data_IF_834443759201
#
_entry.id   IF_834443759201
#
_cell.length_a   1.000
_cell.length_b   1.000
_cell.length_c   1.000
_cell.angle_alpha   90.00
_cell.angle_beta   90.00
_cell.angle_gamma   90.00
#
_symmetry.space_group_name_H-M   'P 1'
#
loop_
_entity.id
_entity.type
_entity.pdbx_description
1 polymer ?
#
# COMPACT_ATOMS: atom_id res chain seq x y z
N UNK A 1 14.69 -4.51 1.59
CA UNK A 1 15.82 -3.73 1.22
C UNK A 1 15.33 -2.27 0.47
N UNK A 2 14.57 -2.50 -0.35
CA UNK A 2 14.12 -1.70 -1.01
C UNK A 2 13.52 -0.32 -0.63
N UNK A 3 12.09 -0.97 0.41
CA UNK A 3 11.48 -0.21 0.96
C UNK A 3 12.37 0.59 1.68
N UNK A 4 13.24 0.24 2.79
CA UNK A 4 13.95 1.11 3.89
C UNK A 4 15.06 1.77 2.97
N UNK A 5 15.61 1.54 1.42
CA UNK A 5 16.09 2.51 0.61
C UNK A 5 15.76 3.16 0.48
N UNK A 6 14.45 3.37 0.13
CA UNK A 6 13.72 4.28 -0.36
C UNK A 6 13.12 5.69 0.72
N UNK A 7 12.57 4.42 1.50
CA UNK A 7 11.53 5.39 2.87
C UNK A 7 12.47 5.66 4.39
N UNK A 8 13.40 4.81 4.60
CA UNK A 8 14.39 4.99 5.49
C UNK A 8 13.30 4.25 6.61
N UNK A 9 12.95 4.76 7.75
CA UNK A 9 12.04 4.95 8.68
C UNK A 9 10.93 4.70 8.05
N UNK A 10 10.22 4.04 8.42
CA UNK A 10 8.84 3.73 8.18
C UNK A 10 7.96 4.11 9.51
N UNK A 11 6.91 5.44 9.01
CA UNK A 11 6.18 6.05 10.61
C UNK A 11 5.04 5.32 10.60
N UNK A 12 4.33 4.37 9.55
CA UNK A 12 2.71 3.94 9.56
C UNK A 12 3.18 3.09 8.40
N UNK A 13 2.58 1.93 9.17
CA UNK A 13 1.67 0.79 8.02
C UNK A 13 -0.13 0.58 8.56
N UNK A 14 -0.37 1.26 7.40
CA UNK A 14 -2.11 1.43 8.17
C UNK A 14 -2.96 -0.58 7.93
N UNK A 15 -2.13 -1.43 6.98
CA UNK A 15 -3.21 -2.59 7.08
C UNK A 15 -1.96 -3.34 7.78
N UNK A 16 -1.71 -3.90 8.98
CA UNK A 16 -0.75 -4.65 9.01
C UNK A 16 -0.90 -5.41 10.06
N UNK A 17 -0.25 -6.69 11.08
CA UNK A 17 -0.66 -7.68 12.26
C UNK A 17 0.84 -6.52 12.83
N UNK A 18 0.64 -7.03 14.16
CA UNK A 18 1.96 -6.88 15.09
C UNK A 18 2.74 -7.95 14.51
N UNK A 19 2.25 -9.26 14.22
CA UNK A 19 3.82 -10.08 14.02
C UNK A 19 4.45 -9.80 12.76
N UNK A 20 3.57 -9.51 11.63
CA UNK A 20 4.03 -9.45 10.75
C UNK A 20 5.15 -7.64 10.44
N UNK A 21 4.38 -7.11 11.17
CA UNK A 21 5.35 -5.62 11.63
C UNK A 21 6.68 -5.80 12.33
N UNK A 22 6.42 -6.69 13.30
CA UNK A 22 7.99 -7.13 14.24
C UNK A 22 8.83 -7.76 13.31
N UNK A 23 8.35 -8.59 12.38
CA UNK A 23 9.42 -9.26 11.23
C UNK A 23 10.03 -8.90 10.09
N UNK A 24 9.09 -8.39 9.59
CA UNK A 24 9.60 -7.33 8.17
C UNK A 24 9.52 -6.28 8.09
N UNK A 25 8.37 -5.18 8.56
CA UNK A 25 8.25 -3.63 8.22
C UNK A 25 9.29 -2.85 9.24
N UNK A 26 8.71 -3.37 10.24
CA UNK A 26 8.96 -2.57 11.86
C UNK A 26 8.80 -0.98 11.78
N UNK A 27 7.37 -1.01 10.78
CA UNK A 27 6.61 0.18 11.25
C UNK A 27 6.29 1.04 12.48
N UNK A 28 6.33 2.15 12.92
CA UNK A 28 6.79 2.72 14.26
C UNK A 28 4.92 2.77 15.01
N UNK A 29 4.07 2.47 13.79
CA UNK A 29 3.14 2.80 14.00
C UNK A 29 1.82 1.67 13.08
N UNK A 30 1.08 0.69 13.39
CA UNK A 30 0.48 -0.14 12.88
C UNK A 30 -1.05 0.29 12.93
N UNK A 31 -1.91 -0.28 12.22
CA UNK A 31 -3.45 -0.25 12.23
C UNK A 31 -4.01 -1.60 11.96
N UNK A 32 -4.22 -2.24 12.58
CA UNK A 32 -4.70 -4.11 12.88
C UNK A 32 -6.29 -3.94 12.20
N UNK A 33 -6.68 -5.09 11.60
CA UNK A 33 -8.27 -5.18 11.16
C UNK A 33 -9.26 -4.61 12.48
N UNK A 34 -8.58 -5.15 14.04
CA UNK A 34 -9.59 -4.10 14.47
C UNK A 34 -9.35 -2.85 14.84
N UNK A 35 -8.26 -2.20 14.57
CA UNK A 35 -8.16 -0.71 14.35
C UNK A 35 -9.23 0.14 13.70
N UNK A 36 -9.49 -1.01 11.78
CA UNK A 36 -10.00 -0.30 11.07
C UNK A 36 -8.97 0.65 10.30
N UNK A 37 -8.20 0.26 9.79
CA UNK A 37 -7.35 1.50 9.01
C UNK A 37 -8.08 2.45 7.96
N UNK A 38 -8.86 1.97 7.77
CA UNK A 38 -9.92 2.76 6.84
C UNK A 38 -11.01 3.58 7.31
N UNK A 39 -10.68 3.62 8.79
CA UNK A 39 -11.65 4.57 9.81
C UNK A 39 -11.15 5.84 9.40
N UNK A 40 -11.99 6.53 9.01
CA UNK A 40 -11.41 8.48 8.82
C UNK A 40 -11.14 9.28 9.61
N UNK A 41 -11.84 8.59 11.04
CA UNK A 41 -11.54 9.06 12.10
C UNK A 41 -9.83 8.63 12.89
N UNK A 42 -9.13 8.11 12.38
CA UNK A 42 -7.85 7.51 12.99
C UNK A 42 -6.94 8.28 11.60
N UNK A 43 -6.01 9.11 12.34
CA UNK A 43 -5.39 10.23 11.50
C UNK A 43 -4.21 9.30 11.03
N UNK A 44 -3.60 9.66 9.65
CA UNK A 44 -2.93 8.65 9.04
C UNK A 44 -1.58 9.80 8.81
N UNK A 45 -0.15 9.63 9.43
CA UNK A 45 0.48 10.31 9.39
C UNK A 45 2.19 9.63 9.48
N UNK A 46 3.35 10.59 8.62
CA UNK A 46 4.37 10.03 8.53
C UNK A 46 4.68 9.70 7.20
N UNK A 47 6.03 9.17 7.29
CA UNK A 47 5.76 8.23 6.05
C UNK A 47 5.40 6.58 5.90
N UNK A 48 4.84 6.36 5.16
CA UNK A 48 3.84 5.32 5.36
C UNK A 48 3.80 4.17 4.13
N UNK A 49 3.91 2.97 4.46
CA UNK A 49 3.85 1.85 3.98
C UNK A 49 2.76 1.03 3.84
N UNK A 50 2.13 0.79 2.53
CA UNK A 50 0.75 0.22 2.31
C UNK A 50 0.93 -1.03 1.84
N UNK A 51 0.40 -2.60 2.16
CA UNK A 51 -0.27 -3.44 1.60
C UNK A 51 -1.25 -3.45 1.53
N UNK A 52 -2.50 -3.30 1.19
CA UNK A 52 -3.93 -3.78 1.12
C UNK A 52 -4.13 -5.01 1.23
N UNK A 53 -5.09 -5.62 1.80
CA UNK A 53 -5.33 -7.13 2.40
C UNK A 53 -5.87 -7.78 0.82
N UNK A 54 -5.55 -8.58 0.67
CA UNK A 54 -5.22 -9.13 -0.92
C UNK A 54 -6.72 -10.23 -1.32
N UNK A 55 -7.75 -10.13 -0.19
CA UNK A 55 -8.82 -11.20 -0.15
C UNK A 55 -9.80 -10.22 0.33
N UNK A 56 -11.08 -10.57 0.61
CA UNK A 56 -12.26 -9.72 1.01
C UNK A 56 -12.61 -8.89 -0.03
N UNK A 57 -13.33 -8.07 0.37
CA UNK A 57 -14.10 -6.34 0.06
C UNK A 57 -13.98 -5.36 0.68
N UNK A 58 -13.82 -4.02 0.15
CA UNK A 58 -14.43 -3.15 0.65
C UNK A 58 -16.00 -2.67 0.64
N UNK A 59 -16.49 -2.55 1.95
CA UNK A 59 -18.28 -2.24 1.75
C UNK A 59 -18.18 -0.67 2.17
N UNK A 60 -18.90 0.19 1.44
CA UNK A 60 -19.02 1.75 1.75
C UNK A 60 -20.84 1.52 3.21
N UNK A 61 -20.29 2.27 4.25
CA UNK A 61 -21.03 2.23 4.81
C UNK A 61 -21.85 3.38 5.24
N UNK A 62 -23.37 3.60 4.22
CA UNK A 62 -24.04 5.19 4.25
C UNK A 62 -24.17 5.53 5.55
N UNK A 63 -24.30 4.86 6.73
CA UNK A 63 -24.32 5.56 7.98
C UNK A 63 -23.16 6.00 8.56
N UNK A 64 -21.95 5.68 8.30
CA UNK A 64 -20.85 6.50 8.61
C UNK A 64 -19.86 7.24 7.57
N UNK A 65 -20.56 7.08 6.32
CA UNK A 65 -19.94 8.25 5.10
C UNK A 65 -18.58 7.57 4.44
N UNK A 66 -18.15 6.10 5.03
CA UNK A 66 -16.89 5.18 5.12
C UNK A 66 -16.68 4.03 4.77
N UNK A 67 -15.82 4.03 3.93
CA UNK A 67 -15.68 2.66 3.23
C UNK A 67 -14.88 1.40 4.75
N UNK A 68 -15.57 0.14 4.72
CA UNK A 68 -14.99 -0.71 5.57
C UNK A 68 -14.30 -1.88 4.77
N UNK A 69 -13.75 -2.24 5.38
CA UNK A 69 -13.02 -4.12 4.57
C UNK A 69 -13.83 -5.14 5.46
N UNK A 70 -13.96 -5.77 4.69
CA UNK A 70 -14.56 -6.80 5.28
C UNK A 70 -14.73 -8.51 4.89
N UNK A 71 -14.64 -9.42 5.03
CA UNK A 71 -14.35 -10.33 4.77
C UNK A 71 -15.68 -11.44 3.61
N UNK A 72 -17.08 -10.77 3.99
CA UNK A 72 -18.07 -11.20 3.15
C UNK A 72 -18.66 -10.94 1.56
N UNK A 73 -18.04 -9.74 1.66
CA UNK A 73 -18.32 -9.64 0.71
C UNK A 73 -19.87 -8.87 -0.25
N UNK A 74 -20.21 -8.65 1.20
CA UNK A 74 -20.99 -8.15 1.30
C UNK A 74 -21.76 -6.66 0.64
N UNK A 75 -23.18 -6.12 -0.21
CA UNK A 75 -23.08 -4.66 0.06
C UNK A 75 -22.61 -4.60 -1.67
N UNK A 76 -22.41 -3.00 -1.64
CA UNK A 76 -21.75 -2.02 -2.08
C UNK A 76 -20.32 -2.36 -2.21
N UNK A 77 -19.31 -3.28 -2.96
CA UNK A 77 -18.40 -3.54 -2.78
C UNK A 77 -17.11 -3.33 -3.62
N UNK A 78 -15.70 -2.85 -3.02
CA UNK A 78 -15.07 -2.56 -4.20
C UNK A 78 -13.52 -3.43 -3.99
N UNK A 79 -12.79 -3.42 -4.93
CA UNK A 79 -11.70 -3.62 -5.09
C UNK A 79 -10.78 -3.39 -3.78
N UNK A 80 -10.17 -4.04 -2.60
CA UNK A 80 -9.63 -3.49 -1.67
C UNK A 80 -8.24 -2.62 -2.18
N UNK A 81 -7.73 -2.71 -2.78
CA UNK A 81 -6.61 -2.05 -3.64
C UNK A 81 -7.09 -0.66 -4.12
N UNK A 82 -8.34 -0.62 -4.22
CA UNK A 82 -8.44 0.75 -4.76
C UNK A 82 -8.66 1.39 -4.01
N UNK A 83 -9.90 1.15 -2.79
CA UNK A 83 -9.91 1.99 -1.74
C UNK A 83 -9.21 2.39 -0.78
N UNK A 84 -8.31 1.20 -0.47
CA UNK A 84 -6.59 2.07 0.63
C UNK A 84 -6.04 2.82 -0.46
N UNK A 85 -5.65 2.30 -1.77
CA UNK A 85 -5.07 3.49 -2.61
C UNK A 85 -5.75 5.04 -2.43
N UNK A 86 -6.98 4.81 -2.51
CA UNK A 86 -7.76 6.32 -2.83
C UNK A 86 -7.67 7.24 -1.47
N UNK A 87 -7.91 6.39 -0.10
CA UNK A 87 -7.43 6.74 1.21
C UNK A 87 -5.78 7.20 1.57
N UNK A 88 -5.12 6.86 0.63
CA UNK A 88 -3.71 6.66 0.88
C UNK A 88 -3.26 8.39 -0.30
N UNK A 89 -4.15 8.32 -1.19
CA UNK A 89 -3.76 9.71 -1.92
C UNK A 89 -4.22 10.50 -1.12
N UNK A 90 -5.04 10.37 -0.73
CA UNK A 90 -6.28 11.75 -0.09
C UNK A 90 -5.42 11.78 0.50
N UNK A 91 -4.83 11.18 1.97
CA UNK A 91 -3.94 12.00 2.90
C UNK A 91 -3.09 12.11 2.40
N UNK A 92 -2.10 11.77 1.50
CA UNK A 92 -0.82 12.33 0.63
C UNK A 92 -1.43 13.53 0.45
N UNK A 93 -2.37 14.10 -0.57
CA UNK A 93 -3.14 14.89 -0.90
C UNK A 93 -2.97 16.26 0.33
N UNK A 94 -3.91 15.76 0.95
CA UNK A 94 -4.23 16.87 2.29
C UNK A 94 -2.53 16.95 3.08
N UNK A 95 -1.71 16.35 2.44
CA UNK A 95 -0.33 16.60 3.24
C UNK A 95 0.23 15.98 4.82
N UNK A 96 -1.17 15.15 5.33
CA UNK A 96 -1.05 14.53 6.20
C UNK A 96 0.31 13.58 6.62
N UNK A 97 0.18 12.67 5.41
CA UNK A 97 1.49 12.09 4.80
C UNK A 97 2.71 12.32 3.78
N UNK A 98 3.45 12.89 4.32
CA UNK A 98 4.88 13.42 3.49
C UNK A 98 4.96 12.62 1.81
N UNK A 99 5.22 11.50 2.17
CA UNK A 99 5.93 10.33 1.34
C UNK A 99 5.23 8.64 1.73
N UNK A 100 4.87 8.16 0.46
CA UNK A 100 4.57 7.05 0.72
C UNK A 100 4.79 5.44 -0.62
N UNK A 101 4.82 4.59 -0.27
CA UNK A 101 4.92 3.61 -0.81
C UNK A 101 3.79 2.75 -0.87
N UNK A 102 3.08 1.97 -2.02
CA UNK A 102 2.32 1.06 -1.74
C UNK A 102 2.34 -0.13 -2.69
N UNK A 103 2.20 -1.08 -2.24
CA UNK A 103 2.25 -2.33 -3.00
C UNK A 103 0.79 -3.35 -3.39
N UNK A 104 0.72 -3.39 -4.55
CA UNK A 104 -0.35 -4.15 -4.80
C UNK A 104 -0.18 -5.57 -5.50
N UNK A 105 -0.94 -6.37 -5.28
CA UNK A 105 -1.10 -7.56 -6.41
C UNK A 105 -2.32 -7.86 -7.01
N UNK A 106 -3.07 -6.75 -7.10
CA UNK A 106 -4.03 -6.77 -7.72
C UNK A 106 -4.55 -5.94 -9.37
N UNK A 107 -4.01 -6.63 -10.56
CA UNK A 107 -3.54 -5.62 -11.41
C UNK A 107 -4.77 -5.28 -12.36
N UNK A 108 -6.12 -5.35 -11.76
CA UNK A 108 -7.09 -4.83 -11.91
C UNK A 108 -7.14 -3.40 -12.31
N UNK A 109 -6.50 -3.50 -10.62
CA UNK A 109 -6.37 -1.19 -10.56
C UNK A 109 -6.22 -1.11 -11.05
N UNK A 110 -4.85 -1.65 -12.42
CA UNK A 110 -4.15 -0.38 -13.30
C UNK A 110 -5.76 -0.48 -13.94
N UNK A 111 -6.36 -0.94 -14.57
CA UNK A 111 -7.38 -0.60 -15.46
C UNK A 111 -8.55 0.22 -14.76
N UNK A 112 -9.05 0.19 -13.22
CA UNK A 112 -10.18 0.48 -12.54
C UNK A 112 -9.60 2.14 -11.67
N UNK A 113 -8.46 2.46 -11.61
CA UNK A 113 -8.10 3.60 -11.00
C UNK A 113 -7.20 4.33 -11.49
N UNK A 114 -7.57 4.79 -12.87
CA UNK A 114 -6.55 5.86 -13.21
C UNK A 114 -5.50 7.01 -12.62
N UNK A 115 -5.91 7.36 -11.86
CA UNK A 115 -5.08 8.50 -10.91
C UNK A 115 -3.54 7.34 -10.72
N UNK A 116 -3.37 5.99 -10.60
CA UNK A 116 -2.07 5.53 -10.70
C UNK A 116 -1.15 6.06 -11.46
N UNK A 117 -1.55 6.31 -12.97
CA UNK A 117 -0.92 6.63 -13.90
C UNK A 117 0.00 8.30 -13.84
N UNK A 118 -0.42 8.66 -12.83
CA UNK A 118 0.13 10.29 -12.31
C UNK A 118 1.29 10.05 -11.35
N UNK A 119 1.57 8.44 -11.26
CA UNK A 119 3.05 8.40 -9.90
C UNK A 119 3.71 7.24 -10.70
N UNK A 120 5.23 7.74 -9.94
CA UNK A 120 5.98 6.50 -10.60
C UNK A 120 5.63 5.10 -10.20
N UNK A 121 5.66 4.22 -10.84
CA UNK A 121 5.30 2.94 -10.94
C UNK A 121 6.14 1.76 -11.09
N UNK A 122 6.78 0.83 -10.13
CA UNK A 122 7.95 -0.33 -11.06
C UNK A 122 7.19 -1.48 -10.60
N UNK A 123 7.38 -2.52 -11.65
CA UNK A 123 6.76 -3.31 -12.30
C UNK A 123 7.58 -4.34 -11.97
N UNK A 124 8.11 -5.47 -10.90
CA UNK A 124 9.13 -6.32 -11.24
C UNK A 124 8.89 -7.46 -12.35
N UNK A 125 9.88 -7.35 -12.35
CA UNK A 125 10.41 -8.48 -13.48
C UNK A 125 9.92 -10.02 -12.76
N UNK A 126 10.24 -9.96 -11.60
CA UNK A 126 10.27 -11.75 -10.70
C UNK A 126 8.43 -11.33 -10.10
N UNK A 127 7.97 -12.47 -10.06
CA UNK A 127 7.09 -12.52 -9.11
C UNK A 127 7.10 -12.86 -7.49
N UNK A 128 6.30 -11.96 -6.66
CA UNK A 128 6.47 -11.92 -5.78
C UNK A 128 6.41 -13.66 -4.78
N UNK A 129 6.93 -13.34 -3.46
CA UNK A 129 6.77 -14.84 -2.82
C UNK A 129 6.13 -14.09 -1.32
N UNK A 130 4.63 -14.09 -1.41
CA UNK A 130 4.06 -13.48 -0.13
C UNK A 130 3.73 -14.48 1.27
N UNK A 131 4.25 -14.11 1.85
CA UNK A 131 4.22 -14.74 3.51
C UNK A 131 3.09 -14.23 3.96
N UNK A 132 2.49 -15.76 4.76
CA UNK A 132 0.98 -15.56 5.38
C UNK A 132 1.31 -14.42 6.69
N UNK A 133 0.87 -13.96 7.02
CA UNK A 133 0.92 -13.19 8.10
C UNK A 133 0.37 -13.90 9.60
N UNK A 134 -0.45 -15.40 9.24
CA UNK A 134 -0.26 -15.86 10.48
C UNK A 134 0.68 -17.01 11.04
N UNK A 135 0.96 -17.69 10.08
CA UNK A 135 1.82 -19.06 10.14
C UNK A 135 3.36 -18.78 9.50
N UNK A 136 3.20 -17.43 8.85
CA UNK A 136 4.60 -17.34 8.14
C UNK A 136 4.98 -17.96 7.09
N UNK A 137 4.44 -19.01 7.01
CA UNK A 137 4.41 -19.91 5.54
C UNK A 137 4.60 -19.57 4.20
N UNK A 138 5.60 -19.53 3.72
CA UNK A 138 5.71 -19.12 2.00
C UNK A 138 6.25 -20.36 1.49
N UNK A 139 5.65 -20.07 0.08
CA UNK A 139 5.49 -20.89 -0.62
C UNK A 139 6.51 -21.08 -1.79
N UNK A 140 6.83 -22.72 -1.64
CA UNK A 140 8.19 -22.78 -2.28
C UNK A 140 8.88 -21.96 -3.57
N UNK A 141 7.52 -21.63 -4.28
CA UNK A 141 7.95 -20.96 -5.41
C UNK A 141 6.96 -19.61 -5.55
N UNK A 142 7.60 -18.39 -5.98
CA UNK A 142 7.39 -17.29 -6.06
C UNK A 142 5.91 -17.36 -6.98
N UNK A 143 4.51 -16.87 -6.70
CA UNK A 143 3.17 -17.41 -7.32
C UNK A 143 2.37 -15.83 -7.66
N UNK A 144 3.10 -15.01 -7.05
CA UNK A 144 1.64 -13.56 -7.36
C UNK A 144 2.74 -12.45 -7.97
N UNK A 145 1.91 -11.67 -9.20
CA UNK A 145 2.42 -10.45 -9.60
C UNK A 145 2.25 -9.83 -8.68
N UNK A 146 3.02 -8.24 -8.44
CA UNK A 146 2.35 -7.49 -7.94
C UNK A 146 3.62 -5.48 -8.57
N UNK A 147 3.05 -4.89 -8.80
CA UNK A 147 3.73 -3.36 -8.85
C UNK A 147 3.49 -2.74 -7.39
N UNK A 148 4.57 -1.56 -7.36
CA UNK A 148 4.80 -0.65 -6.71
C UNK A 148 4.52 0.73 -6.70
N UNK A 149 3.48 1.38 -6.42
CA UNK A 149 3.11 2.92 -7.19
C UNK A 149 3.80 3.79 -5.48
N UNK A 150 4.48 4.77 -6.16
CA UNK A 150 5.29 5.48 -5.03
C UNK A 150 4.90 7.11 -5.36
N UNK A 151 4.09 7.88 -4.09
CA UNK A 151 3.64 8.77 -3.79
C UNK A 151 4.77 9.57 -3.38
N UNK A 152 6.04 10.66 -3.84
CA UNK A 152 7.00 11.28 -3.51
C UNK A 152 6.46 12.63 -2.68
N UNK A 153 7.53 13.31 -1.90
CA UNK A 153 7.34 13.96 -1.23
C UNK A 153 6.95 15.13 -1.87
N UNK A 154 5.76 16.18 -1.71
CA UNK A 154 5.80 17.29 -2.33
C UNK A 154 6.77 18.64 -2.26
N UNK A 155 7.21 18.56 -1.24
CA UNK A 155 8.04 19.45 -0.67
C UNK A 155 9.92 19.71 -0.96
N UNK A 156 10.11 18.50 -1.88
CA UNK A 156 11.10 18.35 -2.14
C UNK A 156 11.41 18.61 -4.10
N UNK A 157 10.89 17.96 -4.49
CA UNK A 157 10.89 18.93 -6.09
C UNK A 157 11.14 17.16 -6.71
N UNK A 158 11.52 17.64 -8.19
CA UNK A 158 11.41 16.24 -9.15
C UNK A 158 12.73 15.46 -8.58
N UNK A 159 13.38 15.71 -7.96
CA UNK A 159 14.91 14.37 -7.69
C UNK A 159 14.08 13.29 -6.77
N UNK A 160 13.00 12.82 -6.19
CA UNK A 160 12.24 11.64 -5.54
C UNK A 160 12.18 10.76 -6.64
N UNK A 161 11.32 11.12 -7.20
CA UNK A 161 10.78 10.35 -8.54
C UNK A 161 12.22 9.44 -9.49
N UNK A 162 13.44 10.17 -9.36
CA UNK A 162 15.10 9.26 -9.79
C UNK A 162 15.34 8.83 -8.73
N UNK A 163 15.48 9.35 -7.62
CA UNK A 163 15.57 7.93 -6.61
C UNK A 163 15.08 6.82 -6.55
N UNK A 164 13.39 6.75 -6.30
CA UNK A 164 12.39 5.52 -6.67
C UNK A 164 13.04 5.10 -7.66
N UNK A 165 13.65 5.39 -8.64
CA UNK A 165 13.99 5.50 -10.11
C UNK A 165 15.21 3.92 -9.85
N UNK A 166 15.95 4.86 -9.22
CA UNK A 166 17.35 4.21 -9.25
C UNK A 166 17.35 3.03 -8.06
N UNK A 167 16.79 3.44 -7.13
CA UNK A 167 16.44 1.73 -6.53
C UNK A 167 15.30 0.93 -7.04
N UNK A 168 14.54 1.13 -7.70
CA UNK A 168 13.73 0.08 -7.97
C UNK A 168 13.68 -0.52 -9.49
N UNK A 169 14.90 0.33 -10.38
CA UNK A 169 15.02 -0.32 -11.83
C UNK A 169 15.67 -1.63 -11.29
N UNK A 170 16.45 -2.11 -10.70
CA UNK A 170 16.78 -3.32 -10.17
C UNK A 170 16.08 -4.57 -10.30
N UNK A 171 14.95 -4.40 -9.46
CA UNK A 171 13.57 -5.07 -9.48
C UNK A 171 12.64 -5.46 -10.39
N UNK A 172 12.45 -3.99 -11.24
CA UNK A 172 11.74 -4.21 -12.54
C UNK A 172 11.70 -3.16 -13.45
N UNK A 173 10.80 -2.88 -14.61
CA UNK A 173 10.46 -1.63 -15.09
C UNK A 173 9.54 -0.69 -14.45
N UNK A 174 10.62 0.49 -14.80
CA UNK A 174 9.91 1.77 -14.00
C UNK A 174 8.86 2.61 -15.08
N UNK A 175 7.36 2.97 -15.17
CA UNK A 175 6.51 3.66 -15.40
C UNK A 175 6.77 5.35 -14.65
N UNK A 176 7.16 6.23 -15.10
CA UNK A 176 6.69 7.17 -14.78
C UNK A 176 6.19 8.70 -15.50
#
# INVERSE_FOLDING_TARGET
PYIDALLGDIDLDPCSTHQANNQFLRAKRIYTMEDDGLNTEIPWTGKTYLFPPTYGRCSFSQKRGTWKWNMSGLGRSRIPSVVWFNRLEKEWKLRNIPEALFFSTNPEMMRVCPNIWGYPICIPTKRANLVNGRDFYTLPTPFTWGFFIYLPRLDLGFNQADQFKEIFSHLGKIIC
#
